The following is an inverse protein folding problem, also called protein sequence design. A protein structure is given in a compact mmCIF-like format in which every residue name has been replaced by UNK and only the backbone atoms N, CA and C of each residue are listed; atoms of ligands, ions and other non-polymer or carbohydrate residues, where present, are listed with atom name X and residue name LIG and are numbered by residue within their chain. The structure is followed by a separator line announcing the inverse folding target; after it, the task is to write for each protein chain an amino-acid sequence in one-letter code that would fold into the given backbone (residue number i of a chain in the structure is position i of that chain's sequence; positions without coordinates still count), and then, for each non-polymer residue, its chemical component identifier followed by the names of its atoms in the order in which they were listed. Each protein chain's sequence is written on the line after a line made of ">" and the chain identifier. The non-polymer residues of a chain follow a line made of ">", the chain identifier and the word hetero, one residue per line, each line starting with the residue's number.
data_IF_131083444283
#
_entry.id   IF_131083444283
#
_cell.length_a   1.000
_cell.length_b   1.000
_cell.length_c   1.000
_cell.angle_alpha   90.00
_cell.angle_beta   90.00
_cell.angle_gamma   90.00
#
_symmetry.space_group_name_H-M   'P 1'
#
loop_
_entity.id
_entity.type
_entity.pdbx_description
1 polymer ?
#
# COMPACT_ATOMS: atom_id res chain seq x y z
N UNK A 1 16.53 13.71 -0.87
CA UNK A 1 15.32 12.71 -1.25
C UNK A 1 15.77 11.59 -1.69
N UNK A 2 15.46 10.32 -0.61
CA UNK A 2 15.12 8.91 -1.47
C UNK A 2 14.02 8.16 -1.82
N UNK A 3 14.14 7.69 -2.97
CA UNK A 3 12.72 7.27 -3.27
C UNK A 3 12.17 6.26 -2.02
N UNK A 4 10.67 6.31 -1.87
CA UNK A 4 10.14 4.95 -1.03
C UNK A 4 10.89 3.41 -1.30
N UNK A 5 10.88 3.09 -2.34
CA UNK A 5 11.48 1.99 -2.83
C UNK A 5 12.68 1.94 -2.58
N UNK A 6 14.20 3.19 -2.73
CA UNK A 6 15.40 2.69 -2.39
C UNK A 6 15.22 2.74 -0.95
N UNK A 7 14.67 3.17 -0.31
CA UNK A 7 14.70 2.94 1.83
C UNK A 7 14.22 2.12 1.63
N UNK A 8 13.36 1.09 1.40
CA UNK A 8 12.77 -0.13 1.07
C UNK A 8 14.09 -1.09 0.92
N UNK A 9 14.81 -0.76 -0.02
CA UNK A 9 16.52 -1.84 -0.46
C UNK A 9 17.15 -1.21 0.84
N UNK A 10 17.35 -0.54 0.93
CA UNK A 10 18.67 -0.18 2.34
C UNK A 10 17.92 -0.93 3.43
N UNK A 11 16.37 -0.84 3.46
CA UNK A 11 15.91 -1.25 5.00
C UNK A 11 16.15 -3.22 4.73
N UNK A 12 15.73 -3.55 3.34
CA UNK A 12 16.23 -5.22 3.13
C UNK A 12 17.88 -5.42 3.16
N UNK A 13 18.81 -4.79 2.50
CA UNK A 13 19.88 -4.92 2.51
C UNK A 13 20.55 -4.90 4.32
N UNK A 14 19.84 -4.19 4.79
CA UNK A 14 20.67 -4.15 6.79
C UNK A 14 20.16 -5.60 7.23
N UNK A 15 18.36 -6.10 6.97
CA UNK A 15 17.78 -7.22 7.46
C UNK A 15 17.09 -7.56 6.53
N UNK A 16 17.08 -8.72 5.28
CA UNK A 16 16.32 -9.01 4.78
C UNK A 16 15.15 -9.59 5.60
N UNK A 17 15.35 -10.61 6.47
CA UNK A 17 14.35 -11.63 6.79
C UNK A 17 13.87 -10.78 7.98
N UNK A 18 13.53 -9.05 8.49
CA UNK A 18 12.53 -8.72 9.09
C UNK A 18 11.17 -8.63 8.85
N UNK A 19 10.47 -8.82 9.71
CA UNK A 19 9.24 -8.98 9.42
C UNK A 19 8.76 -7.77 8.99
N UNK A 20 8.41 -7.48 7.72
CA UNK A 20 7.90 -6.04 7.49
C UNK A 20 6.49 -6.27 7.79
N UNK A 21 5.39 -6.89 7.22
CA UNK A 21 4.31 -6.45 7.83
C UNK A 21 3.59 -8.15 8.17
N UNK A 22 3.19 -8.42 9.27
CA UNK A 22 1.98 -9.33 9.53
C UNK A 22 0.49 -9.40 9.44
N UNK A 23 -0.22 -10.00 9.11
CA UNK A 23 -1.61 -9.98 8.93
C UNK A 23 -2.54 -11.37 9.39
N UNK A 24 -3.29 -11.56 10.44
CA UNK A 24 -4.01 -13.06 11.03
C UNK A 24 -2.15 -13.94 10.96
N UNK A 25 -2.37 -14.97 10.54
CA UNK A 25 -1.41 -15.86 10.34
C UNK A 25 0.04 -15.92 9.45
N UNK A 26 -0.50 -14.55 8.59
CA UNK A 26 0.50 -14.58 7.60
C UNK A 26 1.37 -13.85 7.84
N UNK A 27 3.12 -13.24 7.69
CA UNK A 27 4.00 -12.80 7.99
C UNK A 27 4.80 -12.63 6.07
N UNK A 28 5.10 -11.35 6.13
CA UNK A 28 6.03 -11.35 4.94
C UNK A 28 7.19 -10.47 5.43
N UNK A 29 8.33 -10.98 5.29
CA UNK A 29 9.98 -10.30 5.01
C UNK A 29 9.61 -9.30 4.21
N UNK A 30 10.88 -8.28 4.45
CA UNK A 30 11.30 -7.07 3.32
C UNK A 30 11.70 -7.86 2.23
N UNK A 31 12.95 -8.54 2.44
CA UNK A 31 12.86 -9.33 1.11
C UNK A 31 12.02 -9.56 0.30
N UNK A 32 11.22 -10.59 1.01
CA UNK A 32 9.67 -11.07 0.08
C UNK A 32 9.01 -10.44 -0.42
N UNK A 33 8.96 -8.90 0.57
CA UNK A 33 8.25 -8.12 0.25
C UNK A 33 8.21 -6.93 -1.36
N UNK A 34 9.96 -7.18 -0.87
CA UNK A 34 10.39 -6.36 -2.27
C UNK A 34 10.45 -7.23 -3.38
N UNK A 35 9.98 -8.48 -3.37
CA UNK A 35 10.43 -9.72 -4.63
C UNK A 35 8.93 -9.89 -4.93
N UNK A 36 8.02 -9.63 -4.37
CA UNK A 36 6.46 -9.68 -4.43
C UNK A 36 6.15 -8.51 -5.34
N UNK A 37 6.99 -7.75 -4.73
CA UNK A 37 6.31 -6.03 -5.19
C UNK A 37 6.83 -5.86 -6.48
N UNK A 38 8.14 -6.43 -7.30
CA UNK A 38 8.70 -6.66 -8.12
C UNK A 38 7.70 -7.29 -9.21
N UNK A 39 7.60 -8.32 -8.50
CA UNK A 39 6.89 -9.74 -9.72
C UNK A 39 6.15 -8.84 -10.27
N UNK A 40 4.55 -8.00 -9.07
CA UNK A 40 3.61 -7.75 -9.70
C UNK A 40 4.00 -6.08 -10.49
N UNK A 41 4.79 -5.47 -10.35
CA UNK A 41 5.08 -4.50 -10.99
C UNK A 41 5.53 -4.54 -12.21
N UNK A 42 6.09 -5.92 -12.47
CA UNK A 42 6.23 -6.45 -14.27
C UNK A 42 5.18 -6.53 -14.61
N UNK A 43 4.36 -7.33 -13.43
CA UNK A 43 3.04 -7.75 -14.40
C UNK A 43 2.22 -6.12 -14.76
N UNK A 44 1.72 -5.36 -13.64
CA UNK A 44 1.31 -4.23 -14.15
C UNK A 44 1.96 -3.65 -15.12
N UNK A 45 3.23 -3.52 -15.21
CA UNK A 45 3.62 -2.55 -16.41
C UNK A 45 3.38 -3.99 -17.70
N UNK A 46 3.19 -4.64 -17.72
CA UNK A 46 2.69 -5.79 -18.81
C UNK A 46 1.22 -5.62 -19.34
N UNK A 47 0.53 -4.69 -18.32
CA UNK A 47 -0.78 -4.55 -18.30
C UNK A 47 -0.86 -2.73 -18.80
N UNK A 48 0.45 -2.44 -19.55
CA UNK A 48 0.19 -1.09 -19.46
C UNK A 48 0.16 0.18 -18.80
N UNK A 49 0.40 -0.12 -17.21
CA UNK A 49 0.41 0.94 -16.47
C UNK A 49 2.36 1.20 -16.21
N UNK A 50 2.41 3.02 -16.44
CA UNK A 50 3.01 3.73 -17.08
C UNK A 50 3.55 5.05 -15.25
N UNK A 51 4.99 5.61 -15.82
CA UNK A 51 4.95 6.59 -14.82
C UNK A 51 3.89 7.87 -14.58
N UNK A 52 3.30 8.43 -13.63
CA UNK A 52 2.37 9.11 -13.45
C UNK A 52 0.96 8.42 -13.23
N UNK A 53 0.75 7.16 -13.67
CA UNK A 53 -0.46 7.04 -13.84
C UNK A 53 -1.07 6.83 -12.49
N UNK A 54 -2.27 6.29 -12.41
CA UNK A 54 -3.21 6.44 -11.18
C UNK A 54 -3.72 5.14 -11.17
N UNK A 55 -3.33 4.26 -10.11
CA UNK A 55 -3.63 2.70 -10.41
C UNK A 55 -4.57 2.11 -9.31
N UNK A 56 -6.04 1.79 -9.17
CA UNK A 56 -6.54 1.84 -7.92
C UNK A 56 -6.54 0.82 -7.13
N UNK A 57 -6.81 0.48 -5.77
CA UNK A 57 -6.48 -0.44 -5.23
C UNK A 57 -7.62 -0.36 -4.22
N UNK A 58 -7.94 -1.61 -4.68
CA UNK A 58 -9.37 -1.93 -3.95
C UNK A 58 -8.91 -3.67 -3.25
N UNK A 59 -8.17 -3.29 -2.42
CA UNK A 59 -7.76 -4.54 -1.86
C UNK A 59 -8.31 -4.28 -0.28
N UNK A 60 -8.64 -5.85 0.43
CA UNK A 60 -8.86 -5.46 1.79
C UNK A 60 -7.64 -5.15 2.75
N UNK A 61 -7.96 -5.09 3.93
CA UNK A 61 -6.29 -5.11 4.80
C UNK A 61 -6.05 -6.61 4.93
N UNK A 62 -4.67 -6.59 4.06
CA UNK A 62 -3.66 -7.98 4.07
C UNK A 62 -2.45 -7.29 3.42
N UNK A 63 -1.43 -8.61 3.18
CA UNK A 63 -0.07 -8.33 3.05
C UNK A 63 -0.12 -7.54 1.85
N UNK A 64 -1.14 -8.13 0.76
CA UNK A 64 -1.43 -7.53 -0.76
C UNK A 64 -1.59 -6.39 -0.99
N UNK A 65 -1.90 -5.56 0.06
CA UNK A 65 -2.26 -4.05 0.08
C UNK A 65 -1.00 -3.44 0.01
N UNK A 66 0.02 -4.06 1.03
CA UNK A 66 1.47 -3.43 0.59
C UNK A 66 2.45 -4.01 -0.62
N UNK A 67 1.77 -5.38 -0.62
CA UNK A 67 2.55 -5.97 -1.79
C UNK A 67 2.17 -4.76 -3.41
N UNK A 68 0.81 -4.16 -3.90
CA UNK A 68 0.63 -3.35 -3.91
C UNK A 68 1.04 -1.81 -4.60
N UNK A 69 1.41 -1.60 -3.10
CA UNK A 69 1.97 -0.33 -3.05
C UNK A 69 3.11 0.18 -3.87
N UNK A 70 4.44 -1.21 -3.08
CA UNK A 70 5.27 -1.59 -3.47
C UNK A 70 5.24 -1.38 -5.30
N UNK A 71 4.45 -2.40 -5.50
CA UNK A 71 4.53 -2.50 -6.96
C UNK A 71 4.38 -0.97 -7.68
N UNK A 72 3.58 -0.65 -7.22
CA UNK A 72 2.87 0.83 -8.11
C UNK A 72 3.60 1.86 -8.15
N UNK A 73 4.74 2.36 -6.94
CA UNK A 73 5.75 3.12 -6.03
C UNK A 73 7.22 2.84 -7.29
N UNK A 74 7.38 1.51 -7.68
CA UNK A 74 8.62 0.65 -8.65
C UNK A 74 8.44 1.05 -9.65
N UNK A 75 6.89 1.57 -10.57
CA UNK A 75 6.79 1.83 -11.50
C UNK A 75 6.60 3.65 -11.78
N UNK A 76 6.57 4.75 -10.33
CA UNK A 76 6.56 5.37 -10.65
C UNK A 76 5.35 5.85 -10.49
N UNK A 77 4.36 5.09 -10.90
CA UNK A 77 2.89 5.25 -10.71
C UNK A 77 2.32 5.38 -9.03
N UNK A 78 0.81 5.76 -8.82
CA UNK A 78 0.62 6.71 -7.75
C UNK A 78 -0.49 5.62 -7.29
N UNK A 79 -0.92 5.23 -6.29
CA UNK A 79 -1.58 3.93 -5.62
C UNK A 79 -2.97 4.82 -5.12
N UNK A 80 -4.26 4.60 -5.82
CA UNK A 80 -5.48 5.22 -5.16
C UNK A 80 -6.10 3.99 -4.67
N UNK A 81 -6.16 4.47 -3.32
CA UNK A 81 -6.89 3.46 -2.20
C UNK A 81 -8.26 3.47 -2.39
N UNK A 82 -9.06 2.57 -2.33
CA UNK A 82 -10.37 2.37 -2.57
C UNK A 82 -10.93 1.73 -1.61
N UNK A 83 -12.03 1.71 -1.09
CA UNK A 83 -12.61 0.28 0.18
C UNK A 83 -13.34 -0.78 -1.04
N UNK A 84 -12.36 -2.03 -0.23
CA UNK A 84 -13.10 -3.23 -1.36
C UNK A 84 -14.28 -3.67 -1.15
N UNK A 85 -15.46 -2.74 -0.17
CA UNK A 85 -16.89 -2.89 0.20
C UNK A 85 -17.80 -2.56 -0.75
N UNK A 86 -16.87 -0.81 -1.69
CA UNK A 86 -17.66 -0.54 -2.48
C UNK A 86 -18.66 -1.24 -3.47
N UNK A 87 -20.09 -0.55 -3.11
CA UNK A 87 -20.75 -0.52 -4.44
C UNK A 87 -20.65 -0.70 -6.13
N UNK A 88 -20.79 -1.14 -6.92
CA UNK A 88 -20.39 -1.31 -8.10
C UNK A 88 -20.29 0.10 -8.32
N UNK A 89 -21.46 0.65 -8.37
CA UNK A 89 -21.69 2.05 -9.06
C UNK A 89 -20.94 3.28 -8.04
N UNK A 90 -20.70 3.15 -7.19
CA UNK A 90 -19.73 3.88 -6.33
C UNK A 90 -18.15 3.57 -7.03
N UNK A 91 -17.54 2.79 -7.34
CA UNK A 91 -16.44 1.75 -7.75
C UNK A 91 -16.30 2.88 -9.21
N UNK A 92 -17.46 2.65 -10.15
CA UNK A 92 -17.44 2.77 -11.50
C UNK A 92 -17.05 4.02 -11.25
N UNK A 93 -17.50 5.41 -10.65
CA UNK A 93 -17.75 6.53 -10.78
C UNK A 93 -16.32 6.60 -9.92
N UNK A 94 -15.68 6.53 -9.16
CA UNK A 94 -14.26 6.43 -8.86
C UNK A 94 -13.27 6.22 -9.82
N UNK A 95 -13.50 4.99 -10.28
CA UNK A 95 -12.65 5.08 -11.83
C UNK A 95 -12.97 5.46 -12.89
N UNK A 96 -14.27 6.08 -13.14
CA UNK A 96 -14.43 7.25 -14.16
C UNK A 96 -13.33 8.51 -14.34
N UNK A 97 -12.91 9.09 -12.40
CA UNK A 97 -12.74 10.03 -11.78
C UNK A 97 -11.31 10.10 -12.07
N UNK A 98 -10.53 8.87 -11.75
CA UNK A 98 -9.28 8.28 -11.60
C UNK A 98 -8.70 7.99 -12.60
N UNK A 99 -9.22 7.32 -13.70
CA UNK A 99 -8.87 6.70 -15.08
C UNK A 99 -7.90 6.08 -15.12
N UNK A 100 -8.13 4.77 -13.93
CA UNK A 100 -6.85 4.00 -13.92
C UNK A 100 -6.41 3.10 -15.34
N UNK A 101 -5.55 2.42 -15.50
CA UNK A 101 -5.23 1.90 -16.67
C UNK A 101 -5.40 0.45 -15.88
N UNK A 102 -5.44 0.24 -14.64
CA UNK A 102 -5.30 -1.22 -14.10
C UNK A 102 -6.58 -0.96 -12.90
N UNK A 103 -7.33 -1.97 -11.99
CA UNK A 103 -7.98 -2.24 -11.01
C UNK A 103 -7.62 -3.37 -10.34
N UNK A 104 -6.61 -3.11 -8.89
CA UNK A 104 -6.56 -4.14 -7.96
C UNK A 104 -7.19 -4.31 -7.11
N UNK A 105 -7.62 -6.09 -7.07
CA UNK A 105 -8.62 -6.11 -5.89
C UNK A 105 -10.42 -6.46 -6.21
N UNK A 106 -10.09 -6.63 -7.45
CA UNK A 106 -11.67 -6.85 -7.94
C UNK A 106 -11.48 -7.88 -9.13
N UNK A 107 -12.80 -8.75 -9.03
CA UNK A 107 -12.78 -9.79 -9.94
C UNK A 107 -12.33 -9.65 -11.21
N UNK A 108 -12.11 -10.25 -12.22
CA UNK A 108 -12.14 -9.74 -13.83
C UNK A 108 -12.71 -9.94 -14.75
N UNK A 109 -12.99 -8.83 -15.28
CA UNK A 109 -13.89 -8.34 -16.35
C UNK A 109 -15.38 -7.37 -15.20
N UNK A 110 -14.81 -7.04 -13.63
CA UNK A 110 -16.04 -6.51 -13.28
C UNK A 110 -15.85 -4.61 -13.26
N UNK A 111 -14.85 -4.68 -13.79
CA UNK A 111 -14.80 -2.83 -14.65
C UNK A 111 -14.46 -2.47 -15.93
N UNK A 112 -15.60 -2.38 -16.66
CA UNK A 112 -15.20 -2.53 -18.12
C UNK A 112 -14.18 -1.19 -18.18
N UNK A 113 -13.31 -1.95 -19.69
CA UNK A 113 -12.33 -1.24 -20.47
C UNK A 113 -11.13 -0.44 -19.53
N UNK A 114 -11.30 -1.77 -18.39
CA UNK A 114 -10.22 -1.61 -17.58
C UNK A 114 -9.16 -2.86 -17.50
N UNK A 115 -7.95 -3.24 -17.45
CA UNK A 115 -7.74 -4.22 -16.76
C UNK A 115 -7.81 -4.93 -15.25
N UNK A 116 -8.12 -5.82 -15.10
CA UNK A 116 -8.37 -5.93 -13.49
C UNK A 116 -7.76 -7.44 -12.58
N UNK A 117 -7.09 -7.27 -11.62
CA UNK A 117 -6.23 -8.42 -10.82
C UNK A 117 -6.97 -8.38 -9.36
N UNK A 118 -7.68 -9.51 -9.56
CA UNK A 118 -8.48 -10.29 -8.35
C UNK A 118 -7.64 -10.17 -7.16
N UNK A 119 -8.73 -10.01 -6.33
CA UNK A 119 -7.68 -10.40 -4.63
C UNK A 119 -7.27 -11.70 -4.38
N UNK A 120 -6.17 -12.10 -3.75
CA UNK A 120 -5.32 -12.96 -3.91
C UNK A 120 -4.11 -13.66 -5.41
N UNK A 121 -4.10 -12.67 -5.84
CA UNK A 121 -3.87 -12.83 -7.37
C UNK A 121 -1.95 -12.82 -6.72
N UNK A 122 -1.49 -13.85 -7.32
CA UNK A 122 -0.33 -13.71 -7.10
C UNK A 122 0.65 -13.88 -8.69
N UNK A 123 1.31 -12.65 -8.92
CA UNK A 123 2.04 -12.29 -10.07
C UNK A 123 3.29 -13.44 -10.39
N UNK A 124 3.71 -13.65 -11.84
CA UNK A 124 4.73 -14.92 -12.06
C UNK A 124 5.80 -14.49 -11.68
N UNK A 125 6.86 -15.12 -10.81
CA UNK A 125 8.08 -14.59 -10.60
C UNK A 125 8.87 -13.79 -12.01
N UNK A 126 9.09 -12.77 -11.55
CA UNK A 126 10.10 -11.82 -12.83
C UNK A 126 10.84 -11.29 -12.30
N UNK A 127 11.90 -10.78 -13.58
CA UNK A 127 13.14 -10.23 -13.32
C UNK A 127 12.66 -8.54 -13.46
N UNK A 128 12.48 -7.74 -12.42
CA UNK A 128 12.21 -6.62 -11.61
C UNK A 128 13.71 -5.84 -11.99
N UNK A 129 15.17 -6.39 -12.58
CA UNK A 129 16.27 -5.19 -12.53
C UNK A 129 16.03 -4.60 -13.25
N UNK A 130 15.29 -4.85 -14.43
CA UNK A 130 15.25 -3.67 -15.66
C UNK A 130 14.21 -2.71 -15.26
N UNK A 131 13.57 -2.40 -13.98
CA UNK A 131 12.44 -1.81 -13.77
C UNK A 131 13.06 -0.02 -13.20
N UNK A 132 12.62 0.90 -13.58
CA UNK A 132 13.34 2.30 -13.59
C UNK A 132 13.48 2.67 -11.84
N UNK A 133 14.71 3.26 -11.92
CA UNK A 133 14.97 3.86 -10.71
C UNK A 133 14.09 5.07 -10.61
N UNK A 134 13.01 5.26 -10.20
CA UNK A 134 12.05 6.67 -10.40
C UNK A 134 11.01 6.29 -9.08
N UNK A 135 10.62 8.42 -8.97
CA UNK A 135 9.91 8.78 -7.89
C UNK A 135 8.49 9.00 -8.50
N UNK A 136 7.28 8.38 -7.90
CA UNK A 136 6.54 8.48 -8.21
C UNK A 136 5.96 9.92 -8.15
N UNK A 137 5.21 10.85 -9.10
CA UNK A 137 4.89 12.29 -8.41
C UNK A 137 4.05 12.39 -7.56
N UNK A 138 3.49 11.86 -6.77
CA UNK A 138 2.51 11.73 -5.93
C UNK A 138 2.42 10.21 -4.80
N UNK A 139 3.23 9.95 -3.38
CA UNK A 139 2.53 8.74 -3.01
C UNK A 139 1.50 8.03 -2.64
N UNK A 140 0.58 9.09 -2.93
CA UNK A 140 -0.89 7.67 -2.90
C UNK A 140 -2.01 8.99 -3.54
N UNK A 141 -3.59 8.64 -3.93
CA UNK A 141 -3.95 9.79 -4.48
C UNK A 141 -5.69 8.94 -3.78
N UNK A 142 -6.22 8.89 -2.13
CA UNK A 142 -7.05 8.36 -1.09
C UNK A 142 -8.65 9.40 -2.14
N UNK A 143 -9.72 8.70 -1.99
CA UNK A 143 -11.16 9.69 -2.19
C UNK A 143 -11.63 10.17 -1.10
N UNK A 144 -12.12 11.41 -1.12
CA UNK A 144 -12.71 11.64 0.32
C UNK A 144 -14.19 11.26 0.11
N UNK A 145 -15.04 10.56 1.20
CA UNK A 145 -16.46 10.09 0.99
C UNK A 145 -17.01 11.92 0.64
N UNK A 146 -17.48 11.88 -0.26
CA UNK A 146 -18.23 13.65 -0.90
C UNK A 146 -19.62 13.55 -0.21
N UNK A 147 -19.37 14.63 0.99
CA UNK A 147 -20.53 14.68 2.00
C UNK A 147 -21.16 15.96 1.22
N UNK A 148 -20.91 16.15 -0.38
CA UNK A 148 -21.68 16.84 -1.61
C UNK A 148 -22.00 15.53 -2.44
N UNK A 149 -22.31 14.26 -2.33
CA UNK A 149 -22.54 13.05 -2.97
C UNK A 149 -21.93 13.27 -4.26
N UNK A 150 -20.57 14.03 -4.76
CA UNK A 150 -19.44 13.80 -5.73
C UNK A 150 -18.18 13.46 -4.90
N UNK A 151 -17.54 12.09 -5.11
CA UNK A 151 -16.28 11.50 -5.21
C UNK A 151 -15.22 13.09 -4.90
N UNK A 152 -14.62 12.93 -4.47
CA UNK A 152 -12.97 14.02 -5.06
C UNK A 152 -11.64 12.90 -4.91
N UNK A 153 -10.91 13.35 -5.86
CA UNK A 153 -9.71 12.49 -5.36
C UNK A 153 -8.60 13.33 -5.02
N UNK A 154 -7.61 13.07 -4.15
CA UNK A 154 -6.48 13.67 -3.20
C UNK A 154 -5.78 13.26 -3.31
N UNK A 155 -5.14 13.79 -4.62
CA UNK A 155 -3.57 13.70 -5.00
C UNK A 155 -2.62 14.11 -3.91
N UNK A 156 -1.63 13.71 -3.57
CA UNK A 156 -0.77 14.08 -2.72
C UNK A 156 0.30 15.14 -3.36
N UNK A 157 0.57 16.11 -2.40
CA UNK A 157 1.37 17.08 -3.04
C UNK A 157 2.58 16.80 -2.84
N UNK A 158 2.93 15.57 -2.05
CA UNK A 158 4.30 15.08 -2.50
C UNK A 158 4.39 13.92 -2.74
N UNK A 159 5.60 13.67 -2.99
CA UNK A 159 6.24 12.30 -4.12
C UNK A 159 6.55 11.32 -3.39
N UNK A 160 6.67 9.99 -3.76
CA UNK A 160 7.31 8.95 -3.02
C UNK A 160 8.61 8.93 -3.07
N UNK A 161 8.93 9.56 -1.90
CA UNK A 161 10.38 10.09 -1.58
C UNK A 161 10.47 10.57 0.05
N UNK A 162 11.38 10.16 0.50
CA UNK A 162 12.29 11.09 1.82
C UNK A 162 12.84 11.78 1.86
N UNK A 163 12.66 12.96 2.83
CA UNK A 163 13.89 13.54 3.01
C UNK A 163 14.62 12.95 4.11
N UNK A 164 15.56 12.56 3.94
CA UNK A 164 16.96 11.80 5.00
C UNK A 164 17.48 12.66 5.90
N UNK A 165 17.44 13.60 5.59
CA UNK A 165 17.95 14.67 6.31
C UNK A 165 16.97 15.19 7.32
N UNK A 166 15.78 14.85 7.38
CA UNK A 166 14.93 15.53 8.47
C UNK A 166 14.49 13.91 9.38
N UNK A 167 14.05 14.17 11.02
CA UNK A 167 13.60 13.13 11.25
C UNK A 167 12.30 12.52 10.68
N UNK A 168 11.88 10.90 10.90
CA UNK A 168 10.90 10.45 10.52
C UNK A 168 9.20 11.54 11.16
N UNK A 169 8.53 11.50 9.99
CA UNK A 169 7.65 12.33 10.37
C UNK A 169 6.39 11.90 11.72
N UNK A 170 6.45 10.30 12.19
CA UNK A 170 6.05 10.29 12.96
C UNK A 170 7.25 9.31 13.89
N UNK A 171 7.13 9.20 15.51
CA UNK A 171 7.97 8.93 16.45
C UNK A 171 7.75 7.36 16.28
N UNK A 172 8.30 6.59 15.66
CA UNK A 172 8.42 5.45 15.58
C UNK A 172 9.59 4.48 15.91
N UNK A 173 9.93 3.95 16.95
CA UNK A 173 11.02 3.40 17.03
C UNK A 173 11.64 2.39 16.25
N UNK A 174 12.59 2.63 15.47
CA UNK A 174 13.23 1.09 14.69
C UNK A 174 13.30 0.42 15.20
N UNK A 175 12.78 -0.93 14.22
CA UNK A 175 12.37 -2.66 15.42
C UNK A 175 11.17 -2.52 16.19
N UNK A 176 10.39 -1.48 16.04
CA UNK A 176 9.05 -1.57 17.37
C UNK A 176 8.12 -1.92 15.89
N UNK A 177 6.91 -2.07 16.45
CA UNK A 177 5.61 -2.41 15.92
C UNK A 177 4.38 -1.89 16.25
N UNK A 178 3.97 -1.07 14.92
CA UNK A 178 2.80 -0.44 14.91
C UNK A 178 2.03 -1.62 14.93
N UNK A 179 0.75 -1.74 15.63
CA UNK A 179 -0.81 -2.43 15.81
C UNK A 179 -1.86 -1.43 14.94
N UNK A 180 -2.08 -2.19 14.04
CA UNK A 180 -2.98 -1.15 13.19
C UNK A 180 -4.34 -1.86 12.92
N UNK A 181 -5.43 -1.69 13.27
CA UNK A 181 -6.56 -2.03 13.53
C UNK A 181 -7.11 -1.69 12.16
N UNK A 182 -7.02 0.18 11.98
CA UNK A 182 -8.03 0.55 10.69
C UNK A 182 -7.95 0.36 9.58
N UNK A 183 -8.88 0.55 8.36
CA UNK A 183 -9.03 0.00 7.13
C UNK A 183 -7.78 1.20 6.72
N UNK A 184 -6.98 0.28 5.59
CA UNK A 184 -6.01 1.00 5.10
C UNK A 184 -6.28 1.80 4.14
N UNK A 185 -7.70 1.93 3.33
CA UNK A 185 -7.96 2.93 2.06
C UNK A 185 -8.73 4.06 2.87
N UNK A 186 -8.24 4.50 4.19
CA UNK A 186 -8.37 5.67 4.78
C UNK A 186 -7.02 6.38 5.03
N UNK A 187 -6.94 7.37 4.98
CA UNK A 187 -5.41 8.39 4.73
C UNK A 187 -4.95 8.27 5.94
N UNK A 188 -5.41 8.20 7.18
CA UNK A 188 -4.77 7.82 8.40
C UNK A 188 -4.09 6.73 8.41
N UNK A 189 -5.01 5.77 8.67
CA UNK A 189 -4.51 4.28 8.38
C UNK A 189 -3.20 3.58 7.36
N UNK A 190 -3.73 4.21 6.49
CA UNK A 190 -2.47 4.20 4.95
C UNK A 190 -1.03 5.06 5.69
N UNK A 191 -0.99 6.52 5.88
CA UNK A 191 0.41 7.10 6.20
C UNK A 191 0.96 6.89 7.37
N UNK A 192 0.18 6.09 8.44
CA UNK A 192 0.90 5.34 9.63
C UNK A 192 1.73 4.12 9.34
N UNK A 193 0.71 3.31 8.54
CA UNK A 193 1.43 2.16 7.81
C UNK A 193 2.79 1.79 6.89
N UNK A 194 2.49 2.93 6.10
CA UNK A 194 3.33 3.42 5.42
C UNK A 194 5.05 4.15 5.93
N UNK A 195 4.12 4.68 6.66
CA UNK A 195 5.80 5.71 7.85
C UNK A 195 6.12 4.46 8.63
N UNK A 196 5.42 3.37 8.75
CA UNK A 196 6.07 2.52 9.90
C UNK A 196 6.96 1.28 8.94
N UNK A 197 6.53 1.00 7.70
CA UNK A 197 7.40 0.57 6.77
C UNK A 197 8.67 0.52 6.45
N UNK A 198 8.64 2.23 6.20
CA UNK A 198 9.23 3.08 5.52
C UNK A 198 10.65 3.69 6.50
N UNK A 199 10.37 3.68 7.99
CA UNK A 199 11.06 3.53 9.24
C UNK A 199 11.70 2.31 9.75
N UNK A 200 11.23 1.28 8.94
CA UNK A 200 12.15 0.21 9.54
C UNK A 200 10.89 -0.83 10.88
N UNK A 201 10.04 -0.43 10.86
CA UNK A 201 9.13 -0.46 12.08
C UNK A 201 7.94 -1.49 11.56
N UNK A 202 7.88 -2.56 12.06
CA UNK A 202 7.10 -4.16 11.87
C UNK A 202 5.43 -3.42 11.74
N UNK A 203 4.12 -3.85 10.58
CA UNK A 203 3.08 -3.44 11.01
C UNK A 203 2.37 -4.83 11.49
N UNK A 204 1.86 -4.81 12.33
CA UNK A 204 0.96 -5.70 12.43
C UNK A 204 -0.75 -5.79 12.25
N UNK A 205 -1.05 -5.77 10.89
CA UNK A 205 -2.17 -5.43 10.62
C UNK A 205 -3.58 -6.28 10.76
N UNK A 206 -4.64 -5.62 11.54
CA UNK A 206 -5.63 -6.47 11.29
C UNK A 206 -6.26 -6.16 10.29
N UNK A 207 -7.60 -7.07 9.77
CA UNK A 207 -7.98 -7.65 8.70
C UNK A 207 -9.40 -6.54 8.83
N UNK A 208 -9.82 -6.65 10.47
CA UNK A 208 -10.87 -5.66 10.67
C UNK A 208 -10.61 -5.01 12.75
N UNK A 209 -11.24 -3.93 12.82
CA UNK A 209 -11.20 -3.76 13.89
C UNK A 209 -12.33 -4.59 14.62
N UNK A 210 -11.15 -4.86 15.75
CA UNK A 210 -11.90 -5.55 17.00
C UNK A 210 -11.65 -5.35 18.23
N UNK A 211 -12.29 -5.28 19.50
CA UNK A 211 -11.30 -4.72 20.75
C UNK A 211 -10.67 -5.46 21.19
N UNK A 212 -10.63 -6.47 21.69
CA UNK A 212 -10.36 -7.81 22.47
C UNK A 212 -9.06 -8.01 21.28
N UNK A 213 -9.21 -8.73 20.04
CA UNK A 213 -8.35 -8.91 18.94
C UNK A 213 -6.77 -7.67 19.06
N UNK A 214 -7.48 -6.74 19.30
CA UNK A 214 -6.55 -5.36 19.09
C UNK A 214 -5.37 -5.32 20.28
N UNK A 215 -6.18 -5.94 21.94
CA UNK A 215 -4.99 -6.26 22.90
C UNK A 215 -4.45 -7.08 22.48
N UNK A 216 -5.01 -8.34 22.10
CA UNK A 216 -4.16 -9.57 21.96
C UNK A 216 -2.85 -9.43 21.35
N UNK A 217 -3.25 -8.94 19.84
CA UNK A 217 -2.07 -8.21 18.58
C UNK A 217 -1.16 -7.13 19.47
N UNK A 218 -1.41 -6.34 19.91
CA UNK A 218 -0.37 -5.52 21.19
C UNK A 218 0.53 -6.41 21.78
N UNK A 219 0.08 -7.45 22.70
CA UNK A 219 0.63 -8.31 23.49
C UNK A 219 1.38 -9.46 22.55
N UNK A 220 0.75 -9.86 21.56
CA UNK A 220 1.56 -10.71 20.92
C UNK A 220 2.82 -9.83 20.41
N UNK A 221 2.77 -9.17 19.74
CA UNK A 221 3.80 -8.17 18.63
C UNK A 221 4.29 -7.17 19.52
N UNK A 222 4.24 -7.08 21.20
CA UNK A 222 5.08 -6.41 21.96
C UNK A 222 4.91 -5.05 21.05
N UNK A 223 3.35 -4.59 20.95
CA UNK A 223 3.18 -3.22 20.11
C UNK A 223 3.54 -1.98 20.66
N UNK A 224 4.26 -1.09 20.38
CA UNK A 224 5.02 0.36 20.69
C UNK A 224 4.11 1.42 20.22
N UNK A 225 3.33 1.14 19.27
CA UNK A 225 2.33 2.20 18.79
C UNK A 225 1.11 1.58 18.18
N UNK A 226 -0.05 2.25 18.22
CA UNK A 226 -1.10 2.19 18.18
C UNK A 226 -2.03 3.47 17.56
N UNK A 227 -2.63 3.07 16.22
CA UNK A 227 -3.34 3.84 15.48
C UNK A 227 -4.85 3.83 15.99
N UNK A 228 -5.45 4.17 16.35
CA UNK A 228 -7.24 4.88 16.31
C UNK A 228 -8.07 5.76 16.36
N UNK A 229 -9.09 5.58 15.66
CA UNK A 229 -9.73 6.75 15.54
C UNK A 229 -10.99 5.87 16.39
N UNK A 230 -11.37 7.41 16.79
CA UNK A 230 -12.83 7.09 17.76
C UNK A 230 -13.92 6.62 16.95
#
# INVERSE_FOLDING_TARGET
>A
MISFINQLRTLTAADPDFVAVTCQEESISRAELLRRGGDLAVHLQSLGVKFGDLVTVAVPNSIDWFVSYVAIWMLGATPQPVSSRLPQRELDALIELADPPVVIGVADGAVSGRSTIPVGFRAPSADASHLPDVISPAWKAPTSGGSTGRPKLIVSGDPAAMDETLPPPLLMDVGGCLVMPGPLYHNGPAVWSCQALLNGVHVALMPRFDPEGTLAEIQKHRGSVLYMVP
#
